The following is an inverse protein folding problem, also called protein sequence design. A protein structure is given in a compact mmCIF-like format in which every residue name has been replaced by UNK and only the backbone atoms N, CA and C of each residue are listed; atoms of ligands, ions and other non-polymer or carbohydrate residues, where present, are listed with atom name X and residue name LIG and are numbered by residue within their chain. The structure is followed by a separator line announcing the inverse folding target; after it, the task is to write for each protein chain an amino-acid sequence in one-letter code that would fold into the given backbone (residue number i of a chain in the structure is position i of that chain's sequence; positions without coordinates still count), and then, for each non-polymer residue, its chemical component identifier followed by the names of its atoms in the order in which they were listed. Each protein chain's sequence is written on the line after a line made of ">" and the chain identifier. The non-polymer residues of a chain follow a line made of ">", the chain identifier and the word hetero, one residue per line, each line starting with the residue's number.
data_IF_418775046899
#
_entry.id   IF_418775046899
#
_cell.length_a   1.000
_cell.length_b   1.000
_cell.length_c   1.000
_cell.angle_alpha   90.00
_cell.angle_beta   90.00
_cell.angle_gamma   90.00
#
_symmetry.space_group_name_H-M   'P 1'
#
loop_
_entity.id
_entity.type
_entity.pdbx_description
1 polymer ?
#
# COMPACT_ATOMS: atom_id res chain seq x y z
N UNK A 1 -5.35 43.63 -14.88
CA UNK A 1 -6.40 43.09 -12.90
C UNK A 1 -6.86 41.66 -13.31
N UNK A 2 -6.27 41.17 -12.63
CA UNK A 2 -6.77 40.07 -12.13
C UNK A 2 -6.55 38.40 -11.66
N UNK A 3 -5.29 38.99 -10.32
CA UNK A 3 -5.04 38.18 -9.74
C UNK A 3 -6.59 38.40 -8.16
N UNK A 4 -7.47 37.20 -8.18
CA UNK A 4 -8.25 37.19 -7.00
C UNK A 4 -7.78 37.39 -5.71
N UNK A 5 -8.02 37.90 -4.88
CA UNK A 5 -7.44 37.63 -3.56
C UNK A 5 -7.90 36.87 -2.36
N UNK A 6 -7.10 35.98 -1.69
CA UNK A 6 -7.34 34.68 -1.51
C UNK A 6 -8.78 34.72 -0.29
N UNK A 7 -9.37 35.85 0.25
CA UNK A 7 -10.62 36.03 0.72
C UNK A 7 -12.13 35.48 -0.53
N UNK A 8 -11.89 36.70 -1.55
CA UNK A 8 -12.33 36.80 -3.17
C UNK A 8 -12.25 35.27 -3.71
N UNK A 9 -11.35 34.50 -3.57
CA UNK A 9 -11.04 33.13 -4.81
C UNK A 9 -11.54 31.91 -3.97
N UNK A 10 -12.17 31.96 -3.14
CA UNK A 10 -13.31 31.08 -2.55
C UNK A 10 -12.36 29.76 -2.35
N UNK A 11 -11.03 29.49 -2.07
CA UNK A 11 -10.20 28.44 -2.51
C UNK A 11 -10.97 27.34 -1.59
N UNK A 12 -12.07 26.93 -2.46
CA UNK A 12 -12.70 25.71 -1.53
C UNK A 12 -11.31 24.40 -1.74
N UNK A 13 -10.82 23.29 -1.04
CA UNK A 13 -10.41 22.58 -1.11
C UNK A 13 -11.02 21.85 -2.23
N UNK A 14 -10.33 21.08 -3.59
CA UNK A 14 -10.38 20.86 -4.29
C UNK A 14 -11.37 18.99 -4.58
N UNK A 15 -12.68 19.30 -5.04
CA UNK A 15 -13.22 17.97 -4.38
C UNK A 15 -12.78 16.72 -4.49
N UNK A 16 -11.51 16.36 -4.70
CA UNK A 16 -10.97 15.30 -4.61
C UNK A 16 -10.60 15.12 -3.58
N UNK A 17 -9.87 16.01 -2.54
CA UNK A 17 -10.15 16.26 -0.89
C UNK A 17 -10.90 16.15 -0.17
N UNK A 18 -12.24 16.06 -0.78
CA UNK A 18 -13.44 16.28 0.40
C UNK A 18 -13.79 14.56 0.20
N UNK A 19 -13.33 14.05 1.17
CA UNK A 19 -13.63 12.00 1.09
C UNK A 19 -14.45 12.06 2.58
N UNK A 20 -16.06 11.38 1.80
CA UNK A 20 -16.83 11.58 2.63
C UNK A 20 -16.07 10.05 3.52
N UNK A 21 -16.81 9.43 4.84
CA UNK A 21 -16.39 8.79 5.57
C UNK A 21 -16.29 7.27 5.04
N UNK A 22 -17.72 7.15 3.76
CA UNK A 22 -18.10 6.13 2.93
C UNK A 22 -16.68 5.86 2.06
N UNK A 23 -15.91 6.79 1.61
CA UNK A 23 -14.91 6.51 0.76
C UNK A 23 -13.44 5.79 0.93
N UNK A 24 -13.60 6.79 2.54
CA UNK A 24 -12.51 5.99 3.64
C UNK A 24 -12.80 4.64 3.73
N UNK A 25 -13.74 4.01 4.33
CA UNK A 25 -14.09 3.05 4.45
C UNK A 25 -13.88 1.80 3.58
N UNK A 26 -14.52 2.29 2.48
CA UNK A 26 -14.20 1.46 0.64
C UNK A 26 -12.54 1.27 0.58
N UNK A 27 -11.76 2.45 0.87
CA UNK A 27 -10.62 2.51 0.83
C UNK A 27 -10.21 1.49 1.74
N UNK A 28 -9.96 1.39 2.59
CA UNK A 28 -9.52 0.64 3.76
C UNK A 28 -9.95 -0.73 3.43
N UNK A 29 -11.14 -1.05 3.15
CA UNK A 29 -11.75 -2.66 2.60
C UNK A 29 -10.60 -3.25 1.68
N UNK A 30 -10.77 -2.08 0.86
CA UNK A 30 -9.79 -2.64 -0.42
C UNK A 30 -8.01 -2.79 -0.07
N UNK A 31 -7.73 -1.82 0.86
CA UNK A 31 -6.45 -1.76 0.79
C UNK A 31 -5.87 -3.25 1.44
N UNK A 32 -6.94 -3.63 2.65
CA UNK A 32 -6.72 -4.53 3.61
C UNK A 32 -6.95 -6.06 2.38
N UNK A 33 -7.89 -6.35 1.89
CA UNK A 33 -8.15 -7.56 0.79
C UNK A 33 -7.29 -7.67 0.10
N UNK A 34 -6.94 -6.35 -0.99
CA UNK A 34 -5.48 -5.76 -1.31
C UNK A 34 -4.23 -6.37 -1.29
N UNK A 35 -3.89 -6.27 0.32
CA UNK A 35 -2.83 -6.26 1.13
C UNK A 35 -2.46 -8.02 1.28
N UNK A 36 -3.68 -8.53 2.00
CA UNK A 36 -3.68 -9.83 2.30
C UNK A 36 -3.31 -11.01 1.20
N UNK A 37 -4.06 -10.53 -0.51
CA UNK A 37 -3.85 -11.42 -1.37
C UNK A 37 -2.85 -11.31 -1.74
N UNK A 38 -2.23 -10.23 -1.87
CA UNK A 38 -0.94 -9.72 -2.24
C UNK A 38 0.13 -10.31 -1.52
N UNK A 39 -0.11 -10.42 -0.18
CA UNK A 39 0.98 -10.89 0.78
C UNK A 39 0.80 -12.29 0.52
N UNK A 40 -0.25 -13.00 0.69
CA UNK A 40 -0.49 -14.71 0.23
C UNK A 40 0.20 -14.79 -0.89
N UNK A 41 -0.16 -14.72 -2.04
CA UNK A 41 0.82 -14.39 -3.46
C UNK A 41 2.18 -14.45 -3.19
N UNK A 42 2.54 -13.50 -2.39
CA UNK A 42 3.98 -13.08 -2.22
C UNK A 42 4.79 -14.46 -1.39
N UNK A 43 3.77 -14.90 -0.25
CA UNK A 43 4.46 -15.69 0.54
C UNK A 43 4.79 -17.16 0.03
N UNK A 44 4.02 -17.24 -0.69
CA UNK A 44 3.33 -18.90 -1.34
C UNK A 44 4.37 -18.76 -3.16
N UNK A 45 4.34 -17.95 -3.53
CA UNK A 45 4.93 -17.59 -4.86
C UNK A 45 6.75 -17.56 -4.85
N UNK A 46 7.18 -16.67 -4.06
CA UNK A 46 8.06 -16.10 -4.11
C UNK A 46 8.99 -15.89 -2.80
N UNK A 47 8.85 -16.95 -2.13
CA UNK A 47 9.33 -16.88 -0.39
C UNK A 47 10.72 -16.53 -0.09
N UNK A 48 12.03 -16.65 -1.26
CA UNK A 48 13.36 -15.65 -0.83
C UNK A 48 13.56 -15.09 -2.48
N UNK A 49 12.84 -13.94 -2.26
CA UNK A 49 13.51 -13.07 -3.63
C UNK A 49 14.54 -12.80 -3.59
N UNK A 50 15.60 -12.96 -4.89
CA UNK A 50 16.99 -11.87 -5.39
C UNK A 50 16.84 -10.29 -5.06
N UNK A 51 17.51 -9.72 -5.26
CA UNK A 51 17.23 -8.39 -4.84
C UNK A 51 16.37 -7.37 -5.69
N UNK A 52 17.22 -8.13 -7.06
CA UNK A 52 15.67 -7.34 -8.39
C UNK A 52 14.20 -8.27 -8.19
N UNK A 53 14.09 -9.15 -7.72
CA UNK A 53 12.99 -10.14 -7.12
C UNK A 53 12.21 -9.12 -6.41
N UNK A 54 12.43 -8.69 -5.07
CA UNK A 54 11.95 -7.83 -3.91
C UNK A 54 11.75 -6.83 -4.84
N UNK A 55 12.46 -6.22 -5.23
CA UNK A 55 12.17 -4.89 -6.13
C UNK A 55 10.65 -5.10 -6.99
N UNK A 56 10.87 -5.95 -7.92
CA UNK A 56 9.00 -6.26 -8.74
C UNK A 56 8.38 -7.07 -7.73
N UNK A 57 8.82 -7.68 -6.77
CA UNK A 57 7.39 -7.60 -5.98
C UNK A 57 6.88 -6.49 -5.40
N UNK A 58 7.42 -5.84 -4.86
CA UNK A 58 7.55 -4.73 -4.36
C UNK A 58 6.76 -3.63 -5.67
N UNK A 59 7.21 -3.36 -6.32
CA UNK A 59 6.55 -2.57 -7.46
C UNK A 59 5.19 -3.34 -7.95
N UNK A 60 4.75 -4.65 -7.43
CA UNK A 60 3.72 -4.98 -7.93
C UNK A 60 2.87 -5.37 -6.91
N UNK A 61 3.05 -5.43 -5.51
CA UNK A 61 2.56 -4.88 -4.56
C UNK A 61 1.47 -3.84 -4.59
N UNK A 62 2.72 -3.03 -4.48
CA UNK A 62 2.19 -1.24 -4.50
C UNK A 62 1.17 -0.61 -5.31
N UNK A 63 1.80 -1.23 -6.90
CA UNK A 63 0.56 -1.32 -8.00
C UNK A 63 -0.39 -1.45 -7.56
N UNK A 64 -0.94 -2.77 -7.20
CA UNK A 64 -1.99 -3.71 -7.33
C UNK A 64 -2.92 -3.05 -5.81
N UNK A 65 -1.92 -2.89 -4.95
CA UNK A 65 -2.88 -2.21 -3.76
C UNK A 65 -3.54 -0.57 -4.07
N UNK A 66 -2.19 0.21 -4.38
CA UNK A 66 -2.52 1.26 -5.09
C UNK A 66 -3.49 1.87 -6.01
N UNK A 67 -3.66 0.79 -7.09
CA UNK A 67 -5.15 0.58 -7.65
C UNK A 67 -6.13 0.12 -7.55
N UNK A 68 -6.21 -0.81 -6.48
CA UNK A 68 -7.81 -1.01 -6.00
C UNK A 68 -8.00 -0.10 -5.08
N UNK A 69 -7.24 0.82 -4.06
CA UNK A 69 -7.82 1.76 -3.41
C UNK A 69 -8.27 2.91 -3.96
N UNK A 70 -7.65 2.83 -5.41
CA UNK A 70 -8.06 4.11 -6.44
C UNK A 70 -9.14 3.71 -6.88
N UNK A 71 -9.70 1.96 -7.34
CA UNK A 71 -10.82 2.23 -8.01
C UNK A 71 -12.13 1.83 -7.09
N UNK A 72 -11.70 1.84 -5.83
CA UNK A 72 -12.80 1.78 -4.44
C UNK A 72 -13.00 2.89 -4.21
N UNK A 73 -12.20 3.82 -4.74
CA UNK A 73 -12.29 5.35 -3.97
C UNK A 73 -12.98 5.89 -5.25
N UNK A 74 -12.87 5.42 -6.33
CA UNK A 74 -13.48 6.32 -7.31
C UNK A 74 -12.70 7.41 -8.09
N UNK A 75 -11.29 6.88 -8.21
CA UNK A 75 -9.96 7.87 -7.82
C UNK A 75 -9.67 9.04 -7.36
N UNK A 76 -10.38 8.89 -6.24
CA UNK A 76 -9.96 10.12 -5.34
C UNK A 76 -8.84 9.95 -4.86
N UNK A 77 -8.06 11.22 -4.52
CA UNK A 77 -6.73 11.38 -4.17
C UNK A 77 -6.53 12.28 -3.14
N UNK A 78 -5.67 11.53 -1.82
CA UNK A 78 -5.54 12.43 -0.62
C UNK A 78 -4.81 11.74 0.13
N UNK A 79 -4.00 12.28 1.10
CA UNK A 79 -2.91 11.77 2.33
C UNK A 79 -3.87 10.75 2.96
N UNK A 80 -5.09 10.94 3.21
CA UNK A 80 -5.58 9.75 4.16
C UNK A 80 -5.36 8.33 3.48
N UNK A 81 -5.61 8.23 1.89
CA UNK A 81 -5.66 7.13 1.24
C UNK A 81 -4.75 6.60 1.06
N UNK A 82 -3.22 7.44 1.22
CA UNK A 82 -2.13 7.18 0.99
C UNK A 82 -1.65 6.43 2.10
N UNK A 83 -1.99 6.99 3.03
CA UNK A 83 -1.86 6.11 4.30
C UNK A 83 -2.49 4.66 4.43
N UNK A 84 -3.63 4.97 3.99
CA UNK A 84 -4.29 3.60 3.94
C UNK A 84 -3.93 2.48 2.54
N UNK A 85 -3.12 2.87 1.92
CA UNK A 85 -3.24 1.79 1.10
C UNK A 85 -1.12 1.73 1.31
N UNK A 86 -0.53 2.55 2.27
CA UNK A 86 0.79 1.97 2.73
C UNK A 86 0.66 1.00 3.71
N UNK A 87 -0.91 1.57 4.73
CA UNK A 87 -1.58 -0.11 5.76
C UNK A 87 -1.57 -0.85 5.19
N UNK A 88 -2.21 -1.41 3.54
CA UNK A 88 -2.39 -2.21 2.93
C UNK A 88 -1.15 -2.82 2.53
N UNK A 89 0.33 -2.18 2.18
CA UNK A 89 1.34 -2.86 2.25
C UNK A 89 2.20 -3.62 3.66
N UNK A 90 1.81 -2.84 4.67
CA UNK A 90 2.55 -3.23 5.67
C UNK A 90 1.66 -5.03 6.26
N UNK A 91 -0.04 -4.37 5.54
CA UNK A 91 -0.95 -5.87 5.92
C UNK A 91 -0.02 -6.98 5.00
N UNK A 92 0.04 -6.50 3.62
CA UNK A 92 0.84 -7.62 2.20
C UNK A 92 2.20 -8.55 3.31
N UNK A 93 2.96 -7.52 3.82
CA UNK A 93 4.32 -8.33 4.50
C UNK A 93 3.92 -8.87 5.68
N UNK A 94 2.82 -8.52 6.61
CA UNK A 94 2.55 -9.29 7.65
C UNK A 94 1.78 -11.02 7.18
N UNK A 95 1.47 -11.11 6.36
CA UNK A 95 0.67 -11.94 5.54
C UNK A 95 1.92 -13.02 5.27
N UNK A 96 2.52 -12.15 4.36
CA UNK A 96 4.07 -13.02 3.79
C UNK A 96 4.91 -13.65 5.28
N UNK A 97 4.75 -13.10 6.00
CA UNK A 97 5.44 -13.46 7.09
C UNK A 97 5.11 -14.38 7.91
N UNK A 98 3.54 -14.23 8.15
CA UNK A 98 2.68 -15.72 8.76
C UNK A 98 3.24 -16.60 7.97
N UNK A 99 2.96 -16.69 7.41
CA UNK A 99 2.94 -17.84 5.46
C UNK A 99 3.93 -18.24 5.93
N UNK A 100 5.88 -17.83 5.78
CA UNK A 100 6.67 -18.41 5.95
C UNK A 100 7.13 -19.03 7.00
N UNK A 101 6.35 -18.36 7.98
CA UNK A 101 6.97 -18.50 9.28
C UNK A 101 5.84 -20.43 9.51
N UNK A 102 4.96 -20.24 9.07
CA UNK A 102 4.30 -21.89 9.15
C UNK A 102 4.36 -23.11 8.00
N UNK A 103 5.15 -22.40 7.23
CA UNK A 103 6.02 -23.54 6.36
C UNK A 103 7.79 -23.74 6.73
N UNK A 104 8.37 -22.65 7.17
CA UNK A 104 9.84 -23.22 7.70
C UNK A 104 9.40 -23.29 9.21
N UNK A 105 9.42 -24.38 9.70
CA UNK A 105 9.07 -24.88 11.11
C UNK A 105 10.39 -24.81 11.87
N UNK A 106 11.37 -24.03 11.19
CA UNK A 106 12.61 -23.82 12.27
C UNK A 106 12.86 -22.90 12.08
N UNK A 107 12.47 -21.86 11.64
CA UNK A 107 12.78 -20.36 11.93
C UNK A 107 11.72 -19.66 12.41
N UNK A 108 11.97 -18.85 13.81
CA UNK A 108 10.94 -17.91 14.65
C UNK A 108 10.90 -16.47 14.33
N UNK A 109 9.47 -16.44 14.16
CA UNK A 109 8.61 -15.43 13.26
C UNK A 109 9.55 -13.91 13.29
N UNK A 110 10.30 -13.77 14.74
CA UNK A 110 11.51 -12.34 15.05
C UNK A 110 12.67 -12.73 14.25
N UNK A 111 13.03 -13.52 13.88
CA UNK A 111 14.32 -13.97 13.28
C UNK A 111 13.82 -13.31 11.70
N UNK A 112 13.09 -13.89 11.14
CA UNK A 112 12.59 -13.07 10.11
C UNK A 112 12.54 -11.83 10.06
N UNK A 113 11.53 -11.12 10.85
CA UNK A 113 11.67 -9.93 10.91
C UNK A 113 12.83 -9.18 11.08
N UNK A 114 13.60 -9.76 11.56
CA UNK A 114 15.48 -8.98 11.84
C UNK A 114 16.01 -9.31 10.85
N UNK A 115 16.08 -10.40 10.22
CA UNK A 115 17.28 -10.60 8.82
C UNK A 115 16.15 -10.49 7.63
N UNK A 116 15.19 -9.83 7.60
CA UNK A 116 14.10 -9.39 6.19
C UNK A 116 14.92 -8.27 5.05
N UNK A 117 16.18 -7.89 5.32
CA UNK A 117 16.37 -6.78 4.21
C UNK A 117 15.75 -6.29 2.87
N UNK A 118 15.41 -7.81 2.21
CA UNK A 118 14.73 -7.86 1.24
C UNK A 118 13.41 -7.60 1.00
N UNK A 119 12.41 -8.11 2.15
CA UNK A 119 11.22 -7.69 2.12
C UNK A 119 10.93 -6.12 2.89
N UNK A 120 12.08 -5.73 3.26
CA UNK A 120 12.19 -4.18 4.05
C UNK A 120 12.39 -3.42 2.64
N UNK A 121 12.89 -3.90 1.55
CA UNK A 121 13.64 -3.27 0.27
C UNK A 121 11.78 -2.97 -0.67
N UNK A 122 11.39 -4.41 -0.30
CA UNK A 122 10.11 -4.97 -1.63
C UNK A 122 8.94 -3.47 -1.10
N UNK A 123 8.82 -3.51 0.59
CA UNK A 123 8.03 -3.08 1.51
C UNK A 123 7.93 -1.13 1.22
N UNK A 124 9.56 -0.86 0.51
CA UNK A 124 9.60 0.71 0.84
C UNK A 124 9.52 1.02 -0.68
N UNK A 125 10.10 -0.12 -1.72
CA UNK A 125 9.29 0.26 -3.13
C UNK A 125 8.07 0.59 -3.17
N UNK A 126 7.04 -0.50 -2.87
CA UNK A 126 5.90 -0.78 -2.82
C UNK A 126 5.13 0.66 -2.41
N UNK A 127 5.28 0.60 -1.28
CA UNK A 127 4.74 2.21 -0.45
C UNK A 127 5.25 3.12 -1.41
N UNK A 128 6.04 3.46 -1.86
CA UNK A 128 6.52 4.45 -3.15
C UNK A 128 5.86 4.48 -3.55
N UNK A 129 5.34 3.56 -4.67
CA UNK A 129 4.18 3.45 -5.68
C UNK A 129 2.89 3.29 -5.39
N UNK A 130 2.53 3.10 -4.41
CA UNK A 130 1.10 3.27 -3.60
C UNK A 130 0.86 4.32 -3.56
N UNK A 131 1.53 5.37 -2.79
CA UNK A 131 1.39 6.64 -2.95
C UNK A 131 1.54 7.60 -4.44
N UNK A 132 2.55 7.29 -4.65
CA UNK A 132 2.65 7.99 -6.31
C UNK A 132 1.36 7.88 -7.04
N UNK A 133 0.80 6.73 -6.68
CA UNK A 133 -0.76 6.38 -7.76
C UNK A 133 -1.72 7.04 -7.00
N UNK A 134 -1.81 7.61 -5.67
CA UNK A 134 -2.75 8.20 -5.24
C UNK A 134 -2.25 9.89 -4.75
N UNK A 135 -1.57 10.43 -5.41
CA UNK A 135 -1.52 11.66 -5.61
C UNK A 135 -2.44 12.17 -6.44
#
# INVERSE_FOLDING_TARGET
>A
MGARCRECANVRRLPSYNISLVYLLRGLAAALVAGAAAGGLWGLLIPNPSIFGALFVGFGVGYLVGESVSRATNRKAGPPLQALAAAGILVAYLVRTVILASDLRHVGIVDIVTDDLYGYLAVGAGVFIAIGRLR
#
